data_IF_734767150047
#
_entry.id   IF_734767150047
#
_cell.length_a   1.000
_cell.length_b   1.000
_cell.length_c   1.000
_cell.angle_alpha   90.00
_cell.angle_beta   90.00
_cell.angle_gamma   90.00
#
_symmetry.space_group_name_H-M   'P 1'
#
loop_
_entity.id
_entity.type
_entity.pdbx_description
1 polymer ?
#
# COMPACT_ATOMS: atom_id res chain seq x y z
N UNK A 1 -12.69 -12.79 -32.09
CA UNK A 1 -13.54 -12.03 -31.12
C UNK A 1 -12.86 -10.80 -30.32
N UNK A 2 -13.44 -9.78 -29.91
CA UNK A 2 -12.90 -8.73 -29.46
C UNK A 2 -12.38 -8.55 -28.43
N UNK A 3 -11.04 -8.29 -28.15
CA UNK A 3 -10.27 -7.79 -26.93
C UNK A 3 -10.75 -6.73 -26.50
N UNK A 4 -11.92 -5.83 -26.68
CA UNK A 4 -12.69 -5.26 -25.99
C UNK A 4 -13.05 -5.06 -24.51
N UNK A 5 -12.45 -4.18 -23.69
CA UNK A 5 -13.11 -3.60 -22.16
C UNK A 5 -14.36 -3.28 -22.09
N UNK A 6 -15.39 -4.32 -21.45
CA UNK A 6 -16.51 -4.11 -21.41
C UNK A 6 -16.94 -2.82 -20.29
N UNK A 7 -18.27 -2.38 -20.62
CA UNK A 7 -18.57 -1.40 -19.76
C UNK A 7 -18.17 -1.72 -18.10
N UNK A 8 -18.51 -3.26 -17.60
CA UNK A 8 -18.44 -2.72 -16.46
C UNK A 8 -16.81 -2.61 -16.32
N UNK A 9 -16.03 -2.84 -16.57
CA UNK A 9 -14.63 -3.43 -16.26
C UNK A 9 -13.97 -1.37 -16.65
N UNK A 10 -14.64 -0.51 -17.40
CA UNK A 10 -14.35 1.11 -18.08
C UNK A 10 -14.67 1.35 -16.92
N UNK A 11 -15.62 1.42 -16.24
CA UNK A 11 -16.31 1.50 -14.35
C UNK A 11 -15.47 1.52 -13.27
N UNK A 12 -15.09 0.27 -13.24
CA UNK A 12 -14.25 -0.48 -12.46
C UNK A 12 -13.16 0.55 -12.38
N UNK A 13 -12.46 0.57 -13.78
CA UNK A 13 -10.95 1.79 -13.62
C UNK A 13 -11.28 3.16 -13.77
N UNK A 14 -12.43 3.72 -14.21
CA UNK A 14 -13.08 4.92 -13.31
C UNK A 14 -13.06 5.16 -12.07
N UNK A 15 -13.33 4.22 -11.18
CA UNK A 15 -13.68 3.76 -9.64
C UNK A 15 -12.31 4.05 -9.15
N UNK A 16 -11.28 3.19 -9.48
CA UNK A 16 -9.59 2.58 -9.35
C UNK A 16 -9.40 4.08 -9.08
N UNK A 17 -9.42 4.74 -10.55
CA UNK A 17 -8.43 6.23 -10.59
C UNK A 17 -8.90 7.37 -9.75
N UNK A 18 -10.55 7.28 -9.03
CA UNK A 18 -10.69 8.09 -8.24
C UNK A 18 -10.07 7.96 -6.93
N UNK A 19 -10.35 6.03 -6.79
CA UNK A 19 -9.65 5.69 -5.47
C UNK A 19 -7.88 6.09 -5.38
N UNK A 20 -7.46 5.43 -6.51
CA UNK A 20 -5.84 6.34 -6.18
C UNK A 20 -5.55 7.89 -5.84
N UNK A 21 -6.26 8.78 -7.08
CA UNK A 21 -6.24 10.20 -6.31
C UNK A 21 -6.49 10.70 -5.03
N UNK A 22 -7.57 9.74 -4.44
CA UNK A 22 -7.86 10.10 -2.80
C UNK A 22 -7.09 9.71 -1.89
N UNK A 23 -6.31 8.09 -2.16
CA UNK A 23 -5.10 7.79 -1.44
C UNK A 23 -4.01 8.15 -1.65
N UNK A 24 -3.72 9.47 -2.76
CA UNK A 24 -2.56 10.04 -2.30
C UNK A 24 -2.64 11.27 -1.58
N UNK A 25 -4.32 11.62 -1.51
CA UNK A 25 -3.98 12.84 -1.12
C UNK A 25 -4.14 12.14 0.86
N UNK A 26 -4.65 10.73 1.44
CA UNK A 26 -4.55 10.70 2.65
C UNK A 26 -3.22 9.73 2.67
N UNK A 27 -2.40 9.24 2.12
CA UNK A 27 -1.61 8.09 2.20
C UNK A 27 -0.10 9.44 2.27
N UNK A 28 -0.07 11.01 1.82
CA UNK A 28 0.71 11.66 1.65
C UNK A 28 0.60 13.06 2.54
N UNK A 29 -0.46 13.74 1.72
CA UNK A 29 -0.81 15.12 2.65
C UNK A 29 -1.49 14.68 4.33
N UNK A 30 -2.27 13.97 4.64
CA UNK A 30 -3.36 13.66 5.82
C UNK A 30 -1.73 13.42 7.06
N UNK A 31 -0.63 12.60 6.75
CA UNK A 31 0.31 12.51 7.71
C UNK A 31 1.49 13.73 8.16
N UNK A 32 0.86 14.56 6.79
CA UNK A 32 1.70 16.10 6.57
C UNK A 32 0.42 16.59 7.28
N UNK A 33 -0.24 17.04 7.25
CA UNK A 33 -1.67 17.73 8.19
C UNK A 33 -1.17 16.74 9.61
N UNK A 34 -1.56 15.84 10.37
CA UNK A 34 -1.16 15.30 11.44
C UNK A 34 0.05 16.40 12.31
N UNK A 35 1.09 15.78 11.06
CA UNK A 35 2.71 16.38 12.52
C UNK A 35 2.11 18.13 12.63
N UNK A 36 1.64 18.86 11.15
CA UNK A 36 1.23 20.20 11.68
C UNK A 36 0.58 20.70 12.88
N UNK A 37 -0.65 20.07 12.68
CA UNK A 37 -1.86 20.34 14.24
C UNK A 37 -1.26 19.57 15.39
N UNK A 38 -0.40 18.56 15.43
CA UNK A 38 0.56 17.63 16.66
C UNK A 38 1.53 18.14 17.21
N UNK A 39 1.82 19.51 16.42
CA UNK A 39 3.41 20.39 16.75
C UNK A 39 4.34 19.14 16.54
N UNK A 40 4.52 18.64 14.99
CA UNK A 40 5.79 17.62 15.05
C UNK A 40 5.20 16.45 15.86
N UNK A 41 4.14 15.77 16.67
CA UNK A 41 4.38 14.49 17.67
C UNK A 41 4.11 13.79 16.87
N UNK A 42 5.00 12.81 16.49
CA UNK A 42 5.20 11.30 16.07
C UNK A 42 4.55 9.87 16.16
N UNK A 43 4.64 10.59 17.84
CA UNK A 43 3.86 9.20 18.71
C UNK A 43 2.20 8.99 18.23
N UNK A 44 1.13 10.14 17.80
CA UNK A 44 0.00 9.92 17.31
C UNK A 44 0.13 9.47 15.87
N UNK A 45 1.00 9.75 15.28
CA UNK A 45 0.97 9.23 14.08
C UNK A 45 1.28 7.77 13.87
N UNK A 46 2.40 7.54 14.84
CA UNK A 46 2.36 5.79 14.96
C UNK A 46 1.71 5.18 15.49
N UNK A 47 0.46 5.51 16.69
CA UNK A 47 -0.23 4.91 16.95
C UNK A 47 -1.23 5.01 16.30
N UNK A 48 -1.68 5.44 15.60
CA UNK A 48 -2.62 6.00 14.05
C UNK A 48 -3.01 4.65 13.15
N UNK A 49 -1.07 4.60 12.86
CA UNK A 49 -0.61 3.84 11.68
C UNK A 49 -0.88 2.18 12.75
N UNK A 50 -0.34 1.72 13.87
CA UNK A 50 -0.26 0.30 14.49
C UNK A 50 -1.84 0.06 14.52
N UNK A 51 -2.65 1.14 14.88
CA UNK A 51 -4.44 0.31 15.21
C UNK A 51 -4.84 0.15 13.44
N UNK A 52 -4.30 1.02 12.75
CA UNK A 52 -4.45 0.82 11.16
C UNK A 52 -4.20 -0.38 10.84
N UNK A 53 -3.05 -1.15 10.75
CA UNK A 53 -2.67 -2.19 10.33
C UNK A 53 -2.98 -3.31 10.59
N UNK A 54 -3.49 -3.24 12.37
CA UNK A 54 -3.75 -4.15 13.26
C UNK A 54 -4.84 -4.78 12.88
N UNK A 55 -6.39 -3.91 12.80
CA UNK A 55 -7.23 -4.04 12.37
C UNK A 55 -7.65 -4.31 10.71
N UNK A 56 -6.16 -4.15 9.55
CA UNK A 56 -6.36 -5.02 8.25
C UNK A 56 -6.17 -6.30 8.53
N UNK A 57 -4.86 -6.42 9.59
CA UNK A 57 -4.42 -7.60 9.19
C UNK A 57 -5.59 -8.73 9.53
N UNK A 58 -6.33 -8.37 10.82
CA UNK A 58 -7.68 -8.91 11.53
C UNK A 58 -8.60 -8.91 10.34
N UNK A 59 -9.36 -7.96 9.70
CA UNK A 59 -10.33 -7.49 9.22
C UNK A 59 -10.18 -8.58 7.65
N UNK A 60 -9.12 -8.88 7.20
CA UNK A 60 -8.80 -9.34 6.32
C UNK A 60 -9.20 -10.58 5.94
N UNK A 61 -9.00 -11.05 7.49
CA UNK A 61 -8.89 -12.95 7.99
C UNK A 61 -10.70 -13.12 8.33
N UNK A 62 -11.48 -12.41 8.33
CA UNK A 62 -12.59 -11.90 9.02
C UNK A 62 -13.74 -11.75 7.57
N UNK A 63 -13.07 -11.09 6.27
CA UNK A 63 -13.86 -10.84 5.60
C UNK A 63 -13.54 -11.45 4.17
N UNK A 64 -12.79 -12.76 4.82
CA UNK A 64 -12.54 -14.16 3.85
C UNK A 64 -14.01 -15.09 4.34
N UNK A 65 -14.32 -15.26 5.24
CA UNK A 65 -15.34 -15.70 6.13
C UNK A 65 -16.97 -15.22 5.30
N UNK A 66 -16.65 -13.86 5.48
CA UNK A 66 -18.16 -13.05 5.04
C UNK A 66 -18.08 -13.33 3.75
N UNK A 67 -17.37 -13.17 2.72
CA UNK A 67 -17.58 -13.40 1.14
C UNK A 67 -17.45 -14.54 1.31
N UNK A 68 -17.25 -15.78 1.14
CA UNK A 68 -17.66 -16.87 1.01
C UNK A 68 -19.09 -17.20 1.38
N UNK A 69 -19.72 -16.54 2.10
CA UNK A 69 -20.82 -16.65 2.87
C UNK A 69 -22.09 -16.25 2.03
N UNK A 70 -21.57 -14.65 1.20
CA UNK A 70 -22.94 -13.81 1.07
C UNK A 70 -22.06 -13.34 -0.04
N UNK A 71 -21.67 -14.11 -1.61
CA UNK A 71 -21.04 -13.90 -2.61
C UNK A 71 -21.58 -12.98 -3.43
N UNK A 72 -22.92 -12.94 -3.24
CA UNK A 72 -24.53 -11.92 -4.36
C UNK A 72 -24.10 -10.71 -3.99
N UNK A 73 -23.71 -10.22 -2.75
CA UNK A 73 -23.74 -9.10 -2.02
C UNK A 73 -22.09 -8.05 -2.30
N UNK A 74 -21.13 -9.04 -2.98
CA UNK A 74 -20.31 -8.34 -2.82
C UNK A 74 -19.49 -7.28 -3.63
N UNK A 75 -20.74 -6.75 -4.40
CA UNK A 75 -20.83 -5.33 -4.91
C UNK A 75 -21.12 -3.99 -3.72
N UNK A 76 -22.27 -4.66 -2.91
CA UNK A 76 -22.70 -3.62 -2.16
C UNK A 76 -21.55 -4.03 -0.40
N UNK A 77 -20.60 -4.61 -0.60
CA UNK A 77 -19.39 -4.34 0.17
C UNK A 77 -18.74 -3.58 -0.20
N UNK A 78 -18.36 -3.69 -1.86
CA UNK A 78 -17.16 -2.60 -2.29
C UNK A 78 -17.70 -1.17 -2.11
N UNK A 79 -19.15 -0.89 -2.38
CA UNK A 79 -19.71 0.53 -2.64
C UNK A 79 -19.63 0.83 -1.32
N UNK A 80 -20.45 0.21 -0.27
CA UNK A 80 -20.16 0.57 1.39
C UNK A 80 -18.76 1.02 2.04
N UNK A 81 -17.67 0.22 1.26
CA UNK A 81 -16.49 -0.05 1.89
C UNK A 81 -16.19 1.95 1.12
N UNK A 82 -16.72 1.91 -0.15
CA UNK A 82 -16.53 3.42 -0.70
C UNK A 82 -17.21 4.41 0.14
N UNK A 83 -18.29 4.69 0.73
CA UNK A 83 -19.16 5.41 1.30
C UNK A 83 -18.32 5.19 2.90
N UNK A 84 -17.83 4.68 3.45
CA UNK A 84 -17.23 4.51 4.66
C UNK A 84 -15.83 5.30 4.84
N UNK A 85 -15.43 5.34 3.64
CA UNK A 85 -14.14 6.39 2.65
C UNK A 85 -15.03 7.71 2.86
N UNK A 86 -16.17 7.45 2.27
CA UNK A 86 -16.03 8.94 2.07
C UNK A 86 -16.60 10.36 3.06
N UNK A 87 -17.26 8.90 3.87
CA UNK A 87 -17.83 9.28 5.42
C UNK A 87 -16.24 9.87 6.33
N UNK A 88 -14.99 9.07 6.68
CA UNK A 88 -14.22 9.21 7.02
C UNK A 88 -13.27 10.83 6.26
N UNK A 89 -13.13 10.60 4.91
CA UNK A 89 -12.67 12.31 4.45
C UNK A 89 -13.44 13.04 5.49
N UNK A 90 -15.09 13.44 5.26
CA UNK A 90 -15.82 13.97 5.40
C UNK A 90 -15.86 14.21 7.36
N UNK A 91 -15.27 13.27 8.04
CA UNK A 91 -15.04 13.39 9.44
C UNK A 91 -13.66 14.20 9.48
N UNK A 92 -12.84 14.27 8.22
CA UNK A 92 -11.32 14.65 8.77
C UNK A 92 -11.84 16.35 8.22
N UNK A 93 -12.65 16.64 7.62
CA UNK A 93 -13.25 18.26 7.46
C UNK A 93 -13.74 18.85 8.23
N UNK A 94 -14.86 17.70 9.33
CA UNK A 94 -15.21 18.48 10.41
C UNK A 94 -14.72 18.95 11.35
N UNK A 95 -13.73 17.86 11.51
CA UNK A 95 -12.62 17.84 12.97
C UNK A 95 -11.71 18.77 12.89
N UNK A 96 -11.16 19.21 11.68
CA UNK A 96 -9.86 20.23 11.28
C UNK A 96 -9.28 20.01 12.31
N UNK A 97 -8.60 21.04 12.79
CA UNK A 97 -7.99 21.05 13.99
C UNK A 97 -7.70 20.14 14.82
N UNK A 98 -8.97 19.55 15.66
CA UNK A 98 -9.60 18.70 16.16
C UNK A 98 -8.83 17.11 15.79
N UNK A 99 -8.20 16.84 14.61
CA UNK A 99 -8.20 16.02 14.00
C UNK A 99 -7.43 14.88 14.95
N UNK A 100 -5.99 15.59 15.51
CA UNK A 100 -5.19 15.12 16.69
C UNK A 100 -5.90 14.34 18.10
N UNK A 101 -6.63 14.73 18.23
CA UNK A 101 -7.74 13.88 19.82
C UNK A 101 -8.37 13.02 19.16
N UNK A 102 -8.99 12.80 18.47
CA UNK A 102 -9.12 11.68 17.52
C UNK A 102 -9.10 10.70 16.70
N UNK A 103 -7.43 10.70 16.85
CA UNK A 103 -6.89 9.91 16.14
C UNK A 103 -7.48 8.13 15.54
N UNK A 104 -8.17 7.65 17.29
CA UNK A 104 -8.25 6.55 17.21
C UNK A 104 -9.37 5.93 16.36
N UNK A 105 -10.28 7.18 16.19
CA UNK A 105 -11.69 7.01 15.71
C UNK A 105 -11.28 7.19 14.40
N UNK A 106 -10.41 7.95 13.75
CA UNK A 106 -10.63 8.52 12.55
C UNK A 106 -9.67 7.07 11.70
N UNK A 107 -8.62 6.33 12.61
CA UNK A 107 -7.70 5.10 12.13
C UNK A 107 -9.21 3.61 11.82
N UNK A 108 -9.80 3.69 12.86
CA UNK A 108 -10.67 2.86 12.84
C UNK A 108 -11.99 2.78 11.45
N UNK A 109 -12.27 4.02 11.62
CA UNK A 109 -12.81 4.67 10.30
C UNK A 109 -11.92 3.96 9.10
N UNK A 110 -11.22 4.69 8.81
CA UNK A 110 -10.27 4.11 7.95
C UNK A 110 -10.02 2.91 7.41
N UNK A 111 -9.16 2.54 8.58
CA UNK A 111 -8.91 0.53 8.61
C UNK A 111 -10.33 0.12 7.92
N UNK A 112 -11.87 0.31 8.62
CA UNK A 112 -13.11 -0.47 8.46
C UNK A 112 -13.49 -0.20 6.81
N UNK A 113 -12.70 1.23 6.29
CA UNK A 113 -13.15 1.16 4.78
C UNK A 113 -12.60 0.80 4.05
N UNK A 114 -10.98 0.62 4.04
CA UNK A 114 -9.87 -0.32 3.50
C UNK A 114 -10.01 -2.01 3.21
N UNK A 115 -10.44 -2.31 4.30
CA UNK A 115 -11.08 -3.72 4.43
C UNK A 115 -12.03 -4.67 3.69
N UNK A 116 -12.89 -3.16 3.75
CA UNK A 116 -14.90 -3.78 2.81
C UNK A 116 -14.13 -3.25 1.29
N UNK A 117 -13.10 -2.45 1.02
CA UNK A 117 -12.88 -2.14 -0.33
C UNK A 117 -12.23 -2.78 -1.04
N UNK A 118 -11.13 -3.32 -0.53
CA UNK A 118 -10.32 -4.09 -1.45
C UNK A 118 -10.59 -6.02 -1.37
N UNK A 119 -11.06 -6.30 -0.33
CA UNK A 119 -11.82 -7.57 -0.28
C UNK A 119 -12.70 -7.97 -1.32
N UNK A 120 -13.93 -6.95 -1.70
CA UNK A 120 -14.62 -7.03 -2.25
C UNK A 120 -14.27 -6.57 -3.67
N UNK A 121 -13.10 -5.64 -4.19
CA UNK A 121 -12.89 -5.19 -5.33
C UNK A 121 -11.74 -6.31 -5.85
N UNK A 122 -11.35 -7.29 -5.24
CA UNK A 122 -10.28 -8.24 -5.98
C UNK A 122 -11.48 -9.13 -6.86
N UNK A 123 -12.74 -9.38 -6.15
CA UNK A 123 -13.18 -10.84 -6.65
C UNK A 123 -14.17 -9.36 -7.89
N UNK A 124 -14.53 -8.00 -7.55
CA UNK A 124 -15.21 -8.02 -8.61
C UNK A 124 -14.47 -7.55 -10.05
N UNK A 125 -13.42 -7.18 -9.64
CA UNK A 125 -12.26 -7.42 -11.00
C UNK A 125 -12.13 -8.36 -11.46
N UNK A 126 -12.05 -9.95 -10.95
CA UNK A 126 -12.48 -11.19 -11.84
C UNK A 126 -13.45 -11.06 -12.33
N UNK A 127 -14.40 -11.10 -11.73
CA UNK A 127 -15.85 -10.92 -12.44
C UNK A 127 -16.18 -9.99 -13.61
N UNK A 128 -15.60 -8.89 -13.47
CA UNK A 128 -15.94 -7.62 -14.50
C UNK A 128 -14.75 -8.13 -15.79
N UNK A 129 -14.06 -8.75 -14.98
CA UNK A 129 -12.81 -8.92 -16.67
C UNK A 129 -12.66 -10.94 -16.85
N UNK A 130 -11.83 -11.01 -18.01
CA UNK A 130 -11.95 -12.67 -18.63
C UNK A 130 -10.43 -12.73 -18.96
N UNK A 131 -10.11 -14.41 -19.51
CA UNK A 131 -8.77 -14.25 -19.50
C UNK A 131 -8.16 -13.19 -20.57
N UNK A 132 -9.30 -13.14 -22.02
CA UNK A 132 -8.56 -12.67 -23.15
C UNK A 132 -8.42 -11.23 -22.91
N UNK A 133 -9.27 -9.96 -22.06
CA UNK A 133 -9.37 -8.51 -22.05
C UNK A 133 -8.34 -8.52 -20.61
N UNK A 134 -7.96 -9.19 -19.65
CA UNK A 134 -7.77 -8.89 -17.86
C UNK A 134 -6.55 -8.21 -18.35
N UNK A 135 -5.46 -8.69 -19.38
CA UNK A 135 -4.18 -7.94 -19.64
C UNK A 135 -4.32 -6.99 -20.29
N UNK A 136 -5.24 -6.36 -20.78
CA UNK A 136 -5.49 -5.06 -21.59
C UNK A 136 -6.06 -4.19 -20.00
N UNK A 137 -7.08 -4.28 -19.55
CA UNK A 137 -7.75 -3.84 -18.47
C UNK A 137 -6.64 -3.65 -17.27
N UNK A 138 -5.49 -4.61 -16.87
CA UNK A 138 -4.46 -4.12 -16.00
C UNK A 138 -3.77 -3.06 -16.48
N UNK A 139 -3.29 -3.38 -17.62
CA UNK A 139 -2.51 -2.11 -18.58
C UNK A 139 -2.72 -1.14 -18.65
N UNK A 140 -3.81 -0.36 -18.90
CA UNK A 140 -5.14 1.11 -19.07
C UNK A 140 -4.84 1.18 -17.16
N UNK A 141 -5.10 0.11 -16.52
CA UNK A 141 -5.26 0.82 -14.90
C UNK A 141 -3.90 1.50 -14.80
N UNK A 142 -2.69 0.58 -15.04
CA UNK A 142 -1.19 0.66 -14.22
C UNK A 142 -0.92 1.62 -15.23
N UNK A 143 -1.19 2.57 -15.93
CA UNK A 143 -0.78 3.58 -16.84
C UNK A 143 -1.23 4.76 -16.48
N UNK A 144 -2.97 4.40 -16.33
CA UNK A 144 -3.66 6.06 -15.66
C UNK A 144 -3.30 6.11 -14.20
N UNK A 145 -3.10 5.01 -13.42
CA UNK A 145 -2.49 5.32 -12.08
C UNK A 145 -1.76 5.54 -11.88
N UNK A 146 -0.55 5.41 -12.98
CA UNK A 146 0.74 5.92 -12.53
C UNK A 146 0.92 7.38 -13.23
N UNK A 147 -0.36 8.01 -13.91
CA UNK A 147 -0.42 9.53 -14.42
C UNK A 147 -0.89 9.92 -13.14
N UNK A 148 -1.64 9.70 -12.53
CA UNK A 148 -2.19 9.77 -11.12
C UNK A 148 -1.31 10.36 -10.65
N UNK A 149 -0.69 8.88 -10.06
CA UNK A 149 0.53 9.37 -8.92
C UNK A 149 1.37 9.93 -9.31
N UNK A 150 1.88 10.39 -10.83
CA UNK A 150 3.10 11.72 -10.96
C UNK A 150 2.01 12.73 -10.87
N UNK A 151 0.87 12.93 -11.27
CA UNK A 151 0.58 14.58 -10.99
C UNK A 151 0.17 15.08 -9.97
N UNK A 152 -0.69 14.08 -9.30
CA UNK A 152 -1.68 14.44 -7.96
C UNK A 152 -1.01 15.02 -7.08
N UNK A 153 0.26 14.77 -6.94
CA UNK A 153 0.86 14.79 -5.42
C UNK A 153 1.26 16.74 -5.65
N UNK A 154 1.74 16.89 -6.69
CA UNK A 154 2.31 18.50 -6.53
C UNK A 154 0.76 19.46 -7.06
N UNK A 155 -0.32 18.74 -7.41
CA UNK A 155 -1.52 19.71 -7.85
C UNK A 155 -2.15 19.69 -6.43
N UNK A 156 -2.02 18.40 -5.47
CA UNK A 156 -2.56 18.75 -4.15
C UNK A 156 -1.79 19.31 -3.29
N UNK A 157 -0.38 19.38 -3.30
CA UNK A 157 0.54 20.16 -2.59
C UNK A 157 0.18 21.49 -2.82
N UNK A 158 0.52 21.71 -4.31
CA UNK A 158 0.08 23.24 -4.76
C UNK A 158 -1.07 24.03 -4.19
N UNK A 159 -2.64 23.13 -4.03
CA UNK A 159 -3.72 23.66 -3.97
C UNK A 159 -3.89 23.66 -2.20
N UNK A 160 -3.29 23.01 -1.61
CA UNK A 160 -2.78 23.05 -0.05
C UNK A 160 -2.36 23.81 0.12
N UNK A 161 -1.14 24.25 -0.50
CA UNK A 161 -0.38 25.69 -0.19
C UNK A 161 -1.52 26.89 -0.33
N UNK A 162 -2.24 27.02 -1.22
CA UNK A 162 -2.99 28.18 -1.53
C UNK A 162 -4.44 28.49 -1.19
N UNK A 163 -4.84 27.24 -0.39
CA UNK A 163 -6.59 27.17 -0.43
C UNK A 163 -6.26 26.50 1.02
N UNK A 164 -6.12 25.81 1.59
CA UNK A 164 -5.70 25.06 3.23
C UNK A 164 -6.27 23.27 2.60
N UNK A 165 -5.85 22.28 3.97
CA UNK A 165 -5.71 21.09 3.97
C UNK A 165 -6.91 20.73 4.27
N UNK A 166 -8.06 21.60 4.82
CA UNK A 166 -9.28 21.33 5.22
C UNK A 166 -10.29 21.29 3.78
N UNK A 167 -10.28 22.53 2.99
CA UNK A 167 -10.84 22.89 1.50
C UNK A 167 -10.63 21.96 0.56
N UNK A 168 -9.04 21.62 0.50
CA UNK A 168 -8.87 20.22 -0.32
C UNK A 168 -9.32 18.67 -0.08
N UNK A 169 -9.55 18.59 1.58
CA UNK A 169 -10.46 17.62 1.49
C UNK A 169 -11.76 17.47 1.25
N UNK A 170 -12.60 18.73 1.12
CA UNK A 170 -13.77 18.78 0.80
C UNK A 170 -13.91 18.14 -0.93
N UNK A 171 -13.41 18.94 -1.69
CA UNK A 171 -13.17 18.74 -3.16
C UNK A 171 -12.78 17.08 -3.14
N UNK A 172 -11.77 16.35 -2.13
CA UNK A 172 -11.40 15.07 -2.39
C UNK A 172 -12.63 13.77 -1.80
N UNK A 173 -13.75 14.68 -0.84
CA UNK A 173 -14.98 13.74 -0.24
C UNK A 173 -16.19 14.36 -1.28
N UNK A 174 -16.08 15.13 -2.95
CA UNK A 174 -16.68 15.53 -3.87
C UNK A 174 -16.51 14.06 -4.90
N UNK A 175 -15.41 13.54 -4.66
CA UNK A 175 -14.66 12.77 -6.00
C UNK A 175 -15.03 11.72 -5.40
N UNK A 176 -14.96 11.21 -3.79
CA UNK A 176 -15.40 9.92 -3.33
C UNK A 176 -17.03 9.83 -3.83
N UNK A 177 -17.81 10.92 -3.17
CA UNK A 177 -19.12 11.02 -3.80
C UNK A 177 -19.59 10.39 -5.28
N UNK A 178 -18.52 11.32 -6.24
CA UNK A 178 -18.38 10.66 -7.47
C UNK A 178 -18.43 9.10 -7.57
N UNK A 179 -17.19 8.63 -6.81
CA UNK A 179 -17.18 7.09 -6.89
C UNK A 179 -17.90 6.11 -6.43
N UNK A 180 -18.86 6.50 -5.39
CA UNK A 180 -20.16 5.90 -5.15
C UNK A 180 -20.54 5.90 -6.33
N UNK A 181 -21.45 7.05 -6.45
CA UNK A 181 -22.23 6.88 -8.29
C UNK A 181 -21.59 5.98 -9.03
N UNK A 182 -20.57 5.79 -9.71
CA UNK A 182 -19.81 5.05 -10.60
C UNK A 182 -19.66 4.03 -10.10
N UNK A 183 -19.77 3.70 -8.76
CA UNK A 183 -19.90 2.08 -8.60
C UNK A 183 -20.95 1.41 -8.33
N UNK A 184 -22.38 2.60 -8.20
CA UNK A 184 -23.94 1.72 -8.41
C UNK A 184 -23.95 1.31 -9.88
N UNK A 185 -23.24 2.02 -10.73
CA UNK A 185 -23.71 1.74 -12.13
C UNK A 185 -22.78 0.50 -12.73
N UNK A 186 -21.91 -0.56 -11.84
CA UNK A 186 -21.50 -1.56 -12.04
C UNK A 186 -21.74 -2.90 -11.84
N UNK A 187 -22.29 -3.58 -13.12
CA UNK A 187 -23.18 -5.03 -12.62
C UNK A 187 -22.24 -5.93 -12.45
N UNK A 188 -22.15 -6.33 -11.41
CA UNK A 188 -20.95 -7.70 -11.02
C UNK A 188 -22.16 -8.47 -10.06
N UNK A 189 -22.32 -9.48 -11.18
CA UNK A 189 -22.33 -10.71 -10.50
C UNK A 189 -21.97 -12.05 -9.95
N UNK A 190 -20.95 -11.62 -9.19
CA UNK A 190 -20.01 -12.88 -8.53
C UNK A 190 -21.03 -14.16 -8.23
N UNK A 191 -20.69 -15.19 -9.08
CA UNK A 191 -21.24 -16.36 -8.80
C UNK A 191 -20.80 -17.28 -7.73
N UNK A 192 -21.90 -17.92 -6.95
CA UNK A 192 -21.70 -19.27 -6.09
C UNK A 192 -20.47 -20.53 -6.66
N UNK A 193 -19.68 -19.95 -6.23
CA UNK A 193 -18.65 -21.17 -6.64
C UNK A 193 -18.89 -22.29 -5.48
N UNK A 194 -19.41 -23.20 -5.29
CA UNK A 194 -20.19 -24.12 -4.09
C UNK A 194 -18.68 -24.59 -3.96
N UNK A 195 -18.01 -24.38 -3.43
CA UNK A 195 -16.42 -24.75 -3.41
C UNK A 195 -16.31 -24.54 -1.47
N UNK A 196 -15.42 -25.78 -0.92
CA UNK A 196 -15.17 -25.66 0.13
C UNK A 196 -15.09 -24.69 1.01
N UNK A 197 -15.77 -24.80 2.39
CA UNK A 197 -16.08 -23.74 3.41
C UNK A 197 -14.32 -23.01 3.46
N UNK A 198 -14.76 -21.98 3.71
CA UNK A 198 -12.74 -21.28 4.30
C UNK A 198 -12.31 -21.96 5.51
N UNK A 199 -11.45 -22.43 5.71
CA UNK A 199 -10.71 -23.46 6.92
C UNK A 199 -8.97 -22.63 7.11
N UNK A 200 -8.71 -22.00 7.82
CA UNK A 200 -7.32 -21.77 7.56
C UNK A 200 -6.70 -22.48 8.39
N UNK A 201 -7.35 -22.68 9.23
CA UNK A 201 -6.60 -24.40 9.99
C UNK A 201 -5.63 -25.10 8.78
N UNK A 202 -7.18 -25.94 8.60
CA UNK A 202 -6.78 -26.96 6.91
C UNK A 202 -5.54 -26.53 6.14
N UNK A 203 -5.64 -25.07 5.59
CA UNK A 203 -4.55 -24.56 5.00
C UNK A 203 -2.89 -24.57 6.03
N UNK A 204 -3.21 -24.26 7.13
CA UNK A 204 -1.72 -24.35 7.92
C UNK A 204 -1.10 -25.62 7.91
N UNK A 205 -2.15 -26.61 8.24
CA UNK A 205 -1.73 -28.26 8.33
C UNK A 205 -1.31 -28.40 6.80
N UNK A 206 -1.92 -27.97 5.68
CA UNK A 206 -1.72 -28.24 4.04
C UNK A 206 0.06 -28.19 4.00
N UNK A 207 -0.07 -27.03 4.67
CA UNK A 207 1.52 -26.26 4.46
C UNK A 207 2.50 -27.11 5.19
N UNK A 208 2.58 -27.08 6.48
CA UNK A 208 3.42 -28.18 7.08
C UNK A 208 3.37 -29.53 6.62
N UNK A 209 2.52 -30.38 6.01
CA UNK A 209 2.77 -31.57 5.34
C UNK A 209 3.10 -31.83 4.37
N UNK A 210 3.02 -30.60 3.46
CA UNK A 210 3.60 -30.73 1.99
C UNK A 210 4.77 -30.26 2.44
N UNK A 211 5.42 -29.64 3.42
CA UNK A 211 6.84 -28.80 3.47
C UNK A 211 6.86 -27.64 2.59
N UNK A 212 5.75 -27.29 2.13
CA UNK A 212 5.79 -25.86 1.20
C UNK A 212 7.29 -24.89 2.00
N UNK A 213 8.06 -25.06 1.55
CA UNK A 213 9.06 -23.78 2.49
C UNK A 213 9.14 -23.01 1.64
N UNK A 214 8.99 -23.11 0.49
CA UNK A 214 8.97 -21.30 -0.63
C UNK A 214 8.11 -20.41 -0.14
N UNK A 215 6.60 -21.11 0.44
CA UNK A 215 5.26 -20.66 0.80
C UNK A 215 5.74 -19.62 2.25
N UNK A 216 6.67 -20.71 3.15
CA UNK A 216 6.96 -20.27 4.45
C UNK A 216 8.47 -19.01 4.26
N UNK A 217 8.90 -19.05 3.33
CA UNK A 217 10.28 -18.32 2.80
C UNK A 217 9.46 -16.99 2.46
N UNK A 218 8.47 -17.24 1.73
CA UNK A 218 8.10 -15.87 1.17
C UNK A 218 6.91 -15.39 2.13
N UNK A 219 6.66 -16.16 2.64
CA UNK A 219 6.00 -15.29 4.29
C UNK A 219 6.68 -14.61 5.10
N UNK A 220 7.92 -15.05 5.98
CA UNK A 220 8.68 -14.55 6.52
C UNK A 220 9.45 -13.37 5.68
N UNK A 221 9.23 -13.34 4.52
CA UNK A 221 9.96 -11.78 3.47
C UNK A 221 9.05 -10.85 3.27
N UNK A 222 7.50 -11.06 3.74
CA UNK A 222 6.77 -10.65 3.95
C UNK A 222 6.39 -9.25 5.09
N UNK A 223 7.13 -9.94 5.72
CA UNK A 223 7.73 -9.20 7.71
C UNK A 223 8.58 -8.33 7.65
N UNK A 224 9.96 -8.36 6.72
CA UNK A 224 10.87 -7.69 6.04
C UNK A 224 10.23 -6.46 5.24
N UNK A 225 9.07 -7.21 4.00
CA UNK A 225 8.47 -6.06 3.35
C UNK A 225 7.84 -5.45 3.98
N UNK A 226 6.72 -5.47 4.60
CA UNK A 226 5.94 -4.58 5.51
C UNK A 226 6.52 -3.16 6.68
N UNK A 227 7.42 -3.80 7.17
CA UNK A 227 8.69 -3.18 7.51
C UNK A 227 9.68 -2.37 7.15
N UNK A 228 9.69 -2.21 5.91
CA UNK A 228 10.55 -1.49 4.72
C UNK A 228 9.37 0.10 3.97
N UNK A 229 8.29 -1.05 3.54
CA UNK A 229 7.06 -0.28 2.81
C UNK A 229 6.48 0.43 3.47
N UNK A 230 6.22 0.71 4.84
CA UNK A 230 5.64 1.62 5.82
C UNK A 230 6.19 2.47 6.66
N UNK A 231 7.02 1.68 7.40
CA UNK A 231 7.87 2.80 8.41
C UNK A 231 8.64 3.78 7.83
N UNK A 232 9.61 3.07 6.20
CA UNK A 232 10.87 4.23 5.35
C UNK A 232 9.60 5.11 4.56
N UNK A 233 8.80 4.92 4.14
CA UNK A 233 7.53 5.70 3.71
C UNK A 233 7.12 7.25 4.12
N UNK A 234 6.93 6.73 5.11
CA UNK A 234 6.27 7.40 6.45
C UNK A 234 7.50 8.06 7.00
N UNK A 235 8.28 7.42 7.23
CA UNK A 235 9.58 8.56 7.99
C UNK A 235 10.16 9.37 6.88
N UNK A 236 10.54 9.21 5.07
CA UNK A 236 10.41 10.15 4.25
C UNK A 236 9.32 11.21 4.55
N UNK A 237 8.04 10.71 4.26
CA UNK A 237 7.19 12.18 4.50
C UNK A 237 7.50 13.03 5.85
N UNK A 238 7.53 12.32 7.11
CA UNK A 238 7.93 13.12 7.92
C UNK A 238 9.33 14.13 8.24
N UNK A 239 10.22 13.47 7.83
CA UNK A 239 11.39 13.78 7.63
C UNK A 239 11.72 15.29 6.47
N UNK A 240 10.80 15.36 5.68
CA UNK A 240 10.17 16.05 4.49
C UNK A 240 9.69 17.44 4.86
N UNK A 241 8.51 17.00 5.58
CA UNK A 241 7.81 17.93 6.17
C UNK A 241 8.74 18.90 6.76
N UNK A 242 9.45 18.45 8.22
CA UNK A 242 10.53 18.71 8.93
C UNK A 242 11.70 19.64 8.13
N UNK A 243 11.63 19.28 6.95
CA UNK A 243 12.60 19.85 6.47
C UNK A 243 12.43 21.01 5.53
N UNK A 244 11.61 20.80 4.76
CA UNK A 244 10.83 21.72 4.01
C UNK A 244 9.85 22.29 3.96
N UNK A 245 9.03 22.24 5.14
CA UNK A 245 8.40 23.14 6.02
C UNK A 245 7.04 23.27 4.79
N UNK A 246 6.65 23.28 4.20
CA UNK A 246 5.56 23.45 3.04
C UNK A 246 5.43 22.13 2.12
N UNK A 247 3.65 21.82 1.95
CA UNK A 247 2.87 21.09 1.37
C UNK A 247 3.63 21.01 -0.07
N UNK A 248 3.72 22.13 -0.37
CA UNK A 248 3.90 22.04 -2.41
C UNK A 248 5.67 21.40 -2.47
N UNK A 249 6.29 21.58 -1.57
CA UNK A 249 7.87 20.81 -1.32
C UNK A 249 7.80 19.53 -1.67
N UNK A 250 6.76 19.26 -0.85
CA UNK A 250 6.35 17.96 -0.41
C UNK A 250 5.65 17.08 -1.41
N UNK A 251 4.98 17.69 -2.43
CA UNK A 251 4.28 17.38 -3.80
C UNK A 251 5.43 17.67 -4.91
N UNK A 252 6.00 17.99 -5.15
CA UNK A 252 7.29 18.50 -5.70
C UNK A 252 8.17 16.97 -5.65
N UNK A 253 8.49 16.72 -4.78
CA UNK A 253 9.26 15.89 -4.66
C UNK A 253 9.53 14.42 -4.74
N UNK A 254 7.28 14.27 -4.11
CA UNK A 254 6.95 12.82 -4.44
C UNK A 254 6.42 13.15 -5.89
N UNK A 255 6.37 14.11 -6.72
CA UNK A 255 6.21 13.75 -8.27
C UNK A 255 7.18 13.32 -8.70
N UNK A 256 8.53 14.02 -8.64
CA UNK A 256 10.07 13.84 -9.12
C UNK A 256 10.46 12.29 -8.58
N UNK A 257 10.12 11.90 -7.52
CA UNK A 257 10.51 10.59 -7.26
C UNK A 257 9.66 9.35 -8.03
N UNK A 258 8.15 9.95 -8.07
CA UNK A 258 7.21 8.75 -8.93
C UNK A 258 7.55 8.80 -10.45
N UNK A 259 8.38 9.96 -11.09
CA UNK A 259 8.60 9.85 -12.28
C UNK A 259 10.22 8.99 -11.78
N UNK A 260 10.84 9.23 -11.31
CA UNK A 260 12.11 7.99 -10.98
C UNK A 260 11.64 6.71 -11.21
N UNK A 261 10.61 6.25 -10.07
CA UNK A 261 10.09 4.77 -9.67
C UNK A 261 9.53 4.24 -11.61
N UNK A 262 8.67 5.01 -12.04
CA UNK A 262 8.37 4.28 -13.25
C UNK A 262 9.82 4.47 -14.42
N UNK A 263 10.47 4.92 -14.43
CA UNK A 263 12.16 4.89 -15.08
C UNK A 263 12.07 4.09 -14.70
N UNK A 264 12.85 3.56 -13.16
CA UNK A 264 13.38 1.93 -13.09
C UNK A 264 12.34 1.38 -12.93
N UNK A 265 11.02 0.85 -12.90
CA UNK A 265 10.54 -0.25 -13.41
C UNK A 265 10.20 -0.29 -14.63
N UNK A 266 10.92 0.62 -15.62
CA UNK A 266 11.05 0.56 -17.12
C UNK A 266 12.13 0.30 -17.12
N UNK A 267 13.37 0.30 -16.41
CA UNK A 267 14.30 -0.54 -16.79
C UNK A 267 14.55 -1.66 -16.54
N UNK A 268 13.78 -2.18 -14.72
CA UNK A 268 13.36 -3.32 -14.36
C UNK A 268 12.88 -4.50 -15.35
N UNK A 269 11.90 -4.18 -16.04
CA UNK A 269 11.26 -4.91 -16.96
C UNK A 269 11.97 -5.30 -18.17
N UNK A 270 12.91 -4.08 -18.85
CA UNK A 270 13.91 -4.34 -19.75
C UNK A 270 15.14 -5.53 -19.83
N UNK A 271 15.87 -5.44 -18.64
CA UNK A 271 16.92 -6.14 -17.71
C UNK A 271 16.08 -7.57 -16.85
N UNK A 272 14.92 -7.70 -16.51
CA UNK A 272 14.95 -8.06 -15.53
C UNK A 272 14.40 -9.60 -16.36
N UNK A 273 15.40 -11.12 -16.01
CA UNK A 273 14.90 -11.97 -16.07
C UNK A 273 15.04 -12.98 -15.16
N UNK A 274 14.25 -14.21 -14.79
CA UNK A 274 14.58 -15.23 -14.06
C UNK A 274 16.00 -15.46 -13.39
N UNK A 275 16.96 -15.52 -14.14
CA UNK A 275 18.48 -15.75 -13.63
C UNK A 275 19.21 -14.22 -12.93
N UNK A 276 18.62 -13.09 -13.90
CA UNK A 276 19.11 -12.24 -12.95
C UNK A 276 18.06 -11.50 -11.79
N UNK A 277 17.64 -11.87 -11.68
CA UNK A 277 16.66 -11.71 -10.17
C UNK A 277 17.91 -11.76 -8.92
N UNK A 278 18.86 -12.46 -8.86
CA UNK A 278 19.21 -12.75 -7.41
C UNK A 278 20.32 -10.99 -7.81
N UNK A 279 20.63 -10.97 -8.87
CA UNK A 279 21.82 -9.67 -8.84
C UNK A 279 20.92 -8.60 -9.00
N UNK A 280 19.90 -8.25 -9.16
CA UNK A 280 18.95 -7.22 -9.52
C UNK A 280 18.79 -6.36 -7.93
N UNK A 281 18.07 -7.71 -7.12
CA UNK A 281 17.55 -7.82 -5.87
C UNK A 281 19.04 -7.38 -4.87
N UNK A 282 19.86 -7.94 -5.07
CA UNK A 282 21.08 -7.55 -4.31
C UNK A 282 21.63 -6.33 -4.53
N UNK A 283 21.87 -5.80 -5.68
CA UNK A 283 22.25 -4.01 -6.06
C UNK A 283 21.29 -3.76 -5.90
N UNK A 284 19.61 -3.44 -5.90
CA UNK A 284 19.17 -2.78 -5.32
C UNK A 284 19.12 -2.72 -3.40
N UNK A 285 19.36 -3.77 -2.72
CA UNK A 285 19.99 -3.89 -1.22
C UNK A 285 20.72 -2.66 -1.29
N UNK A 286 21.87 -2.75 -2.12
CA UNK A 286 23.63 -2.32 -1.84
C UNK A 286 23.07 -0.45 -1.90
N UNK A 287 22.11 0.03 -3.04
CA UNK A 287 21.64 1.15 -3.17
C UNK A 287 21.33 1.73 -2.15
N UNK A 288 20.27 1.47 -1.52
CA UNK A 288 19.39 1.70 -0.51
C UNK A 288 20.25 1.49 0.74
N UNK A 289 21.28 0.66 1.10
CA UNK A 289 22.04 0.50 2.46
C UNK A 289 23.20 2.02 2.01
N UNK A 290 23.55 2.32 0.57
CA UNK A 290 24.46 3.58 0.43
C UNK A 290 23.78 4.73 0.80
N UNK A 291 22.43 4.89 0.08
CA UNK A 291 21.56 6.02 0.48
C UNK A 291 21.13 6.45 1.84
N UNK A 292 21.15 4.98 2.80
CA UNK A 292 21.01 5.49 4.60
C UNK A 292 22.97 5.82 4.79
N UNK A 293 23.48 5.39 4.29
CA UNK A 293 24.80 6.26 4.99
C UNK A 293 25.23 7.78 5.04
N UNK A 294 24.52 8.53 3.71
CA UNK A 294 24.42 9.28 3.60
C UNK A 294 23.79 10.40 4.61
N UNK A 295 22.59 9.65 4.99
CA UNK A 295 21.95 10.35 5.90
C UNK A 295 22.53 10.00 7.57
N UNK A 296 23.15 8.59 7.75
CA UNK A 296 24.12 8.72 9.08
C UNK A 296 24.43 9.60 9.00
N UNK A 297 25.83 10.73 8.19
CA UNK A 297 26.63 11.44 8.65
C UNK A 297 26.11 12.51 8.55
N UNK A 298 24.71 13.31 7.68
CA UNK A 298 24.28 14.01 7.90
C UNK A 298 22.67 14.78 7.04
N UNK A 299 22.20 14.81 7.98
CA UNK A 299 20.18 15.25 7.71
C UNK A 299 20.20 16.54 7.05
N UNK A 300 20.44 16.41 5.87
CA UNK A 300 20.52 17.60 5.34
C UNK A 300 19.36 17.73 3.88
N UNK A 301 19.00 18.60 3.30
CA UNK A 301 18.05 18.69 2.04
C UNK A 301 18.35 17.54 0.86
N UNK A 302 20.09 18.09 0.99
CA UNK A 302 20.58 17.04 -0.24
C UNK A 302 20.79 15.71 0.45
N UNK A 303 21.17 15.16 1.02
CA UNK A 303 21.30 13.98 1.76
C UNK A 303 20.26 13.46 1.93
N UNK A 304 19.05 13.87 2.61
CA UNK A 304 17.52 13.85 2.09
C UNK A 304 16.92 12.87 1.04
N UNK A 305 16.69 14.09 -0.31
CA UNK A 305 17.07 13.92 -1.57
C UNK A 305 17.39 12.24 -2.43
N UNK A 306 18.76 12.38 -1.89
CA UNK A 306 19.82 11.31 -2.34
C UNK A 306 19.04 10.17 -1.84
N UNK A 307 18.58 9.87 -0.67
CA UNK A 307 18.01 8.93 -0.06
C UNK A 307 16.94 8.11 -0.47
N UNK A 308 15.95 9.66 -0.98
CA UNK A 308 14.50 9.21 -1.54
C UNK A 308 14.89 8.89 -2.63
N UNK A 309 15.57 9.28 -3.67
CA UNK A 309 15.79 8.35 -4.52
C UNK A 309 16.13 7.37 -4.68
N UNK A 310 17.25 7.09 -3.86
CA UNK A 310 17.69 5.65 -3.23
C UNK A 310 16.71 4.19 -2.86
N UNK A 311 15.71 4.99 -2.40
CA UNK A 311 15.00 4.15 -1.92
C UNK A 311 13.61 4.06 -2.85
N UNK A 312 13.07 5.14 -3.67
CA UNK A 312 12.22 5.14 -4.19
C UNK A 312 12.35 4.40 -5.42
N UNK A 313 13.49 4.28 -6.79
CA UNK A 313 14.45 3.18 -6.82
C UNK A 313 14.13 1.79 -6.81
N UNK A 314 14.46 1.86 -5.95
CA UNK A 314 14.87 -0.03 -5.14
C UNK A 314 13.46 -0.45 -4.66
N UNK A 315 12.88 0.39 -3.80
CA UNK A 315 11.16 -0.41 -3.20
C UNK A 315 10.20 -0.50 -4.73
N UNK A 316 10.17 0.71 -5.31
CA UNK A 316 9.01 0.02 -6.48
C UNK A 316 9.62 -0.95 -7.25
N UNK A 317 10.93 -1.85 -7.67
CA UNK A 317 11.22 -3.29 -8.28
C UNK A 317 10.87 -4.32 -6.81
N UNK A 318 11.19 -3.62 -5.40
CA UNK A 318 10.88 -4.76 -4.75
C UNK A 318 9.18 -5.18 -4.40
N UNK A 319 8.06 -3.92 -4.67
CA UNK A 319 7.13 -4.21 -4.79
C UNK A 319 6.57 -5.12 -5.86
N UNK A 320 7.19 -5.11 -6.94
CA UNK A 320 6.54 -6.02 -8.50
C UNK A 320 7.23 -7.37 -8.14
N UNK A 321 8.55 -7.56 -7.55
CA UNK A 321 8.76 -9.10 -7.37
C UNK A 321 8.26 -9.84 -6.29
N UNK A 322 7.75 -8.87 -5.17
CA UNK A 322 7.27 -9.61 -4.04
C UNK A 322 5.64 -9.97 -4.30
N UNK A 323 4.70 -8.55 -5.27
CA UNK A 323 3.37 -9.15 -5.90
C UNK A 323 3.22 -10.27 -7.08
N UNK A 324 4.66 -10.11 -8.01
CA UNK A 324 4.56 -11.23 -8.88
C UNK A 324 4.63 -12.55 -8.18
N UNK A 325 5.51 -13.14 -7.33
CA UNK A 325 6.11 -14.25 -6.79
C UNK A 325 5.03 -14.69 -5.41
N UNK A 326 4.16 -13.78 -5.19
CA UNK A 326 2.69 -14.16 -4.57
C UNK A 326 1.96 -15.19 -5.31
N UNK A 327 1.57 -14.50 -6.71
CA UNK A 327 1.00 -14.81 -7.64
C UNK A 327 1.26 -16.25 -8.49
N UNK A 328 2.50 -15.92 -8.37
CA UNK A 328 3.51 -17.46 -8.87
C UNK A 328 3.30 -18.45 -7.90
N UNK A 329 3.82 -18.20 -6.64
CA UNK A 329 3.26 -19.46 -5.70
C UNK A 329 1.98 -20.10 -5.27
N UNK A 330 0.70 -19.43 -5.85
CA UNK A 330 -0.53 -20.05 -6.18
C UNK A 330 -0.36 -21.04 -6.84
N UNK A 331 0.15 -21.33 -8.17
CA UNK A 331 0.02 -22.20 -9.57
C UNK A 331 1.67 -23.29 -9.01
N UNK A 332 2.95 -22.68 -8.25
CA UNK A 332 3.97 -23.29 -8.10
C UNK A 332 3.45 -24.83 -7.47
N UNK A 333 2.89 -24.20 -6.05
CA UNK A 333 2.70 -25.08 -5.39
C UNK A 333 1.30 -25.62 -4.88
N UNK A 334 0.41 -26.03 -5.73
CA UNK A 334 -0.77 -26.15 -6.33
C UNK A 334 -1.65 -25.73 -5.55
N UNK A 335 -1.70 -24.35 -4.98
CA UNK A 335 -2.70 -24.11 -4.07
C UNK A 335 -3.87 -23.32 -4.18
N UNK A 336 -4.47 -23.49 -5.38
CA UNK A 336 -5.64 -22.76 -6.20
C UNK A 336 -6.70 -22.89 -5.22
N UNK A 337 -6.84 -23.97 -4.80
CA UNK A 337 -8.51 -24.39 -3.41
C UNK A 337 -8.01 -23.31 -2.35
N UNK A 338 -6.50 -23.10 -1.73
CA UNK A 338 -6.70 -22.34 -0.80
C UNK A 338 -6.01 -20.79 -0.53
N UNK A 339 -7.03 -20.59 -2.03
CA UNK A 339 -6.43 -19.01 -2.43
C UNK A 339 -6.92 -17.93 -1.93
N UNK A 340 -8.08 -17.72 -0.52
CA UNK A 340 -8.47 -16.85 0.28
C UNK A 340 -7.60 -17.03 1.62
N UNK A 341 -7.32 -18.39 2.01
CA UNK A 341 -6.53 -18.89 3.34
C UNK A 341 -4.83 -18.27 3.07
N UNK A 342 -4.57 -18.10 1.78
CA UNK A 342 -2.97 -18.14 1.37
C UNK A 342 -3.13 -16.51 1.33
N UNK A 343 -4.12 -15.50 0.65
CA UNK A 343 -4.00 -14.22 0.86
C UNK A 343 -4.45 -13.93 2.20
N UNK A 344 -5.04 -14.44 3.04
CA UNK A 344 -4.75 -13.95 4.48
C UNK A 344 -4.10 -14.15 5.47
N UNK A 345 -2.88 -15.61 5.25
CA UNK A 345 -1.77 -15.83 5.55
C UNK A 345 -0.55 -14.73 5.32
N UNK A 346 -0.59 -14.21 3.86
CA UNK A 346 0.27 -13.52 3.56
C UNK A 346 -0.02 -12.14 4.36
N UNK A 347 -1.24 -11.71 4.16
CA UNK A 347 -1.38 -10.29 4.66
C UNK A 347 -1.51 -9.99 6.28
N UNK A 348 -1.44 -11.36 6.77
CA UNK A 348 -0.59 -11.21 8.54
C UNK A 348 0.56 -11.12 8.54
N UNK A 349 1.45 -11.27 7.77
CA UNK A 349 2.70 -11.14 7.58
C UNK A 349 3.40 -9.68 7.19
N UNK A 350 3.02 -9.56 6.53
CA UNK A 350 2.73 -7.99 6.06
C UNK A 350 2.66 -7.06 6.58
N UNK A 351 1.36 -6.94 7.15
CA UNK A 351 0.56 -6.34 8.64
C UNK A 351 1.40 -6.50 9.89
N UNK A 352 1.96 -7.69 10.16
CA UNK A 352 2.65 -7.70 11.49
C UNK A 352 3.84 -6.89 11.32
N UNK A 353 4.75 -7.04 9.97
CA UNK A 353 6.00 -6.17 9.88
C UNK A 353 5.71 -4.37 9.63
N UNK A 354 4.97 -3.89 9.20
CA UNK A 354 3.98 -2.86 9.35
C UNK A 354 3.76 -2.43 10.88
N UNK A 355 3.46 -3.18 11.80
CA UNK A 355 2.96 -2.99 13.14
C UNK A 355 4.43 -3.11 13.59
N UNK A 356 5.46 -3.99 13.35
CA UNK A 356 6.64 -3.77 13.84
C UNK A 356 7.35 -2.50 13.39
N UNK A 357 7.30 -2.14 12.29
CA UNK A 357 7.93 -0.72 11.50
C UNK A 357 7.43 0.49 12.69
N UNK A 358 6.63 0.44 12.81
CA UNK A 358 5.30 1.77 13.66
C UNK A 358 5.96 1.30 14.99
N UNK A 359 5.68 0.42 15.71
CA UNK A 359 6.12 0.25 17.02
C UNK A 359 7.26 1.04 17.44
N UNK A 360 8.41 0.45 16.47
CA UNK A 360 9.88 1.12 16.12
C UNK A 360 9.86 2.46 16.31
N UNK A 361 9.49 3.12 15.13
CA UNK A 361 8.79 4.30 15.18
C UNK A 361 7.97 5.18 16.21
N UNK A 362 7.70 4.29 17.18
CA UNK A 362 6.74 4.69 18.06
C UNK A 362 7.99 5.09 19.59
N UNK A 363 8.94 3.66 19.38
CA UNK A 363 9.91 4.26 20.76
C UNK A 363 10.89 5.41 20.58
N UNK A 364 11.01 6.02 18.97
CA UNK A 364 12.02 6.56 18.69
C UNK A 364 10.98 7.93 19.16
N UNK A 365 9.88 8.23 19.08
CA UNK A 365 9.09 9.47 19.01
C UNK A 365 9.30 9.76 20.55
N UNK A 366 9.22 8.84 21.58
CA UNK A 366 9.91 9.50 22.36
C UNK A 366 10.57 10.24 23.07
N UNK A 367 11.67 10.28 21.81
CA UNK A 367 13.05 10.93 22.17
C UNK A 367 12.80 12.23 21.29
N UNK A 368 13.23 13.35 21.23
CA UNK A 368 13.62 14.65 20.44
C UNK A 368 14.80 15.13 20.10
N UNK A 369 15.86 13.82 19.70
CA UNK A 369 17.18 13.79 19.19
C UNK A 369 16.84 13.18 18.01
N UNK A 370 17.47 13.70 16.69
CA UNK A 370 17.69 13.44 15.52
C UNK A 370 18.38 12.12 15.22
N UNK A 371 19.55 12.29 16.39
CA UNK A 371 20.14 11.00 16.40
C UNK A 371 19.50 9.26 16.38
N UNK A 372 18.25 9.11 16.78
CA UNK A 372 17.27 8.25 17.06
C UNK A 372 16.82 7.82 15.78
N UNK A 373 16.45 8.77 14.79
CA UNK A 373 15.89 8.67 13.81
C UNK A 373 16.74 8.65 12.61
N UNK A 374 18.31 8.75 12.60
CA UNK A 374 18.76 8.27 12.29
C UNK A 374 19.41 6.33 12.44
N UNK A 375 19.61 6.34 13.72
CA UNK A 375 19.34 4.91 14.03
C UNK A 375 18.05 3.88 13.53
N UNK A 376 17.00 4.51 13.87
CA UNK A 376 15.45 3.89 13.03
C UNK A 376 16.05 3.67 11.94
N UNK A 377 15.99 4.76 11.03
CA UNK A 377 16.16 4.37 9.49
C UNK A 377 17.37 3.37 9.15
N UNK A 378 18.81 3.84 9.98
CA UNK A 378 19.66 2.12 9.68
C UNK A 378 19.19 0.92 10.09
N UNK A 379 18.35 0.98 10.88
CA UNK A 379 17.71 -0.37 11.78
C UNK A 379 16.38 -0.99 10.59
N UNK A 380 15.66 -0.05 10.17
CA UNK A 380 14.60 -0.66 9.24
C UNK A 380 15.36 -0.56 8.01
N UNK A 381 16.21 -0.44 7.36
CA UNK A 381 16.93 -0.46 6.16
C UNK A 381 17.96 -1.98 6.22
N UNK A 382 18.37 -2.48 7.16
CA UNK A 382 18.68 -3.35 6.85
C UNK A 382 17.99 -4.62 6.90
N UNK A 383 16.68 -4.52 6.85
CA UNK A 383 15.82 -5.26 6.74
C UNK A 383 15.31 -5.74 5.33
N UNK A 384 16.11 -4.63 4.61
CA UNK A 384 16.14 -4.49 2.70
C UNK A 384 17.05 -6.01 2.54
N UNK A 385 18.32 -6.66 2.94
CA UNK A 385 19.20 -7.39 2.17
C UNK A 385 18.17 -8.79 3.08
N UNK A 386 17.85 -8.43 4.20
CA UNK A 386 16.82 -9.93 4.94
C UNK A 386 15.50 -9.94 3.89
N UNK A 387 14.92 -9.22 3.59
CA UNK A 387 13.96 -9.30 2.79
C UNK A 387 14.64 -9.99 0.89
N UNK A 388 15.65 -9.15 0.48
CA UNK A 388 15.76 -9.77 -0.94
C UNK A 388 16.73 -11.77 -0.35
N UNK A 389 16.98 -11.68 0.82
CA UNK A 389 17.52 -13.07 0.64
C UNK A 389 16.32 -13.91 0.59
N UNK A 390 15.31 -13.69 1.35
CA UNK A 390 14.08 -14.46 1.64
C UNK A 390 13.64 -14.87 0.48
N UNK A 391 13.34 -13.55 -0.33
CA UNK A 391 12.65 -13.32 -1.34
C UNK A 391 13.39 -14.51 -2.41
N UNK A 392 14.46 -14.23 -2.62
CA UNK A 392 15.51 -15.09 -3.66
C UNK A 392 15.37 -16.66 -2.98
N UNK A 393 15.92 -16.94 -2.10
CA UNK A 393 15.04 -18.07 -1.77
C UNK A 393 13.81 -18.80 -2.33
N UNK A 394 12.86 -18.20 -1.76
CA UNK A 394 11.82 -18.63 -2.24
C UNK A 394 11.77 -18.56 -4.09
N UNK A 395 12.60 -18.05 -4.83
CA UNK A 395 12.85 -17.96 -6.43
C UNK A 395 13.04 -19.57 -6.90
N UNK A 396 13.73 -20.00 -5.97
CA UNK A 396 14.65 -21.17 -6.09
C UNK A 396 13.48 -22.61 -6.45
N UNK A 397 14.31 -22.83 -7.40
CA UNK A 397 13.30 -24.13 -7.64
C UNK A 397 13.58 -25.20 -6.64
#
# INVERSE_FOLDING_TARGET
MENKIGKNAKLLIASDLIYTLTSVFIETFLVAYFLKVTNENITTISIYYILIYTLLSLGNILMGKVIKKIPTKIKHIMSLGIVVRALFILFIVILSDKIATHYISIAIIYAFSEILYWCAHELIYIEVTNNNNRKQYMSIKKILGKIINIISPIILGTSIELYSFTKIAIYVFILSVIQIVITLFIKANVKEDKKEKYNFKKFMDYIKENKLSKIQKYNLSGISYGIIESSISTLIIIITIMTFKTSLNLGILTTIFSICSMLSLTLYNKFYNKYNAKYILSLCSIIVAVGVVGLLININKTTLIIYNFCYTITFCIFDVVYNTRKGDLVKECGIEKYREEYIGYTSISIGFGRIIGYILMLIVSFTTDIIYFKILLAIVTLFAPIYCRLIIISLKD
#
